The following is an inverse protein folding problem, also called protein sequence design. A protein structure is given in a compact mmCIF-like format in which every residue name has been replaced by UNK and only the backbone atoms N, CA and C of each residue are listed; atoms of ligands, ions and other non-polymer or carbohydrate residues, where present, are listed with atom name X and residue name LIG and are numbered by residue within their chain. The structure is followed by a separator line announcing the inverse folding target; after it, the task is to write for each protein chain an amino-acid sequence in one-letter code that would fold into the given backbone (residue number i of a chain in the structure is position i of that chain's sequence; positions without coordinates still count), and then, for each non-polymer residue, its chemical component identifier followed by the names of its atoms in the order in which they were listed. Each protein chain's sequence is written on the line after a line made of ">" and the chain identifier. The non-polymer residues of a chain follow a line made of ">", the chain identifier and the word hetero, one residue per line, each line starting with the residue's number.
data_IF_049160332156
#
_entry.id   IF_049160332156
#
_cell.length_a   1.000
_cell.length_b   1.000
_cell.length_c   1.000
_cell.angle_alpha   90.00
_cell.angle_beta   90.00
_cell.angle_gamma   90.00
#
_symmetry.space_group_name_H-M   'P 1'
#
loop_
_entity.id
_entity.type
_entity.pdbx_description
1 polymer ?
#
# COMPACT_ATOMS: atom_id res chain seq x y z
N UNK A 1 48.65 19.20 31.28
CA UNK A 1 47.28 19.77 31.04
C UNK A 1 46.97 19.46 29.32
N UNK A 2 46.60 18.40 29.12
CA UNK A 2 44.94 18.18 28.39
C UNK A 2 44.52 19.27 27.37
N UNK A 3 44.11 18.84 26.43
CA UNK A 3 43.31 17.57 25.73
C UNK A 3 43.58 17.25 24.68
N UNK A 4 43.72 15.52 24.31
CA UNK A 4 42.82 14.64 23.27
C UNK A 4 41.17 14.94 23.33
N UNK A 5 40.93 15.76 22.13
CA UNK A 5 39.44 16.00 21.86
C UNK A 5 38.89 14.75 21.59
N UNK A 6 38.35 13.92 22.35
CA UNK A 6 37.99 12.89 21.67
C UNK A 6 37.10 12.34 20.54
N UNK A 7 37.67 12.17 19.43
CA UNK A 7 36.24 11.86 18.29
C UNK A 7 35.52 10.45 18.49
N UNK A 8 34.61 10.46 18.63
CA UNK A 8 33.10 9.96 18.56
C UNK A 8 33.09 9.11 17.06
N UNK A 9 33.03 7.68 17.43
CA UNK A 9 32.48 7.39 15.80
C UNK A 9 30.98 7.89 15.68
N UNK A 10 31.24 8.36 14.27
CA UNK A 10 29.52 8.33 13.90
C UNK A 10 28.97 7.30 13.18
N UNK A 11 28.06 6.39 14.43
CA UNK A 11 27.51 5.29 14.13
C UNK A 11 26.74 5.55 12.81
N UNK A 12 26.87 5.06 11.18
CA UNK A 12 26.38 5.46 10.45
C UNK A 12 25.11 4.41 10.34
N UNK A 13 23.62 4.48 11.46
CA UNK A 13 22.38 4.15 11.20
C UNK A 13 21.86 4.62 9.89
N UNK A 14 22.17 3.20 9.34
CA UNK A 14 21.44 3.36 7.67
C UNK A 14 19.89 3.59 7.92
N UNK A 15 19.31 5.03 7.83
CA UNK A 15 17.81 5.03 8.02
C UNK A 15 17.60 5.07 6.58
N UNK A 16 17.84 4.09 5.88
CA UNK A 16 17.38 4.11 4.56
C UNK A 16 16.20 3.06 4.18
N UNK A 17 15.31 2.40 4.67
CA UNK A 17 14.38 1.67 4.14
C UNK A 17 13.31 2.13 4.31
N UNK A 18 12.14 3.27 5.10
CA UNK A 18 11.14 3.28 5.37
C UNK A 18 10.52 4.06 3.68
N UNK A 19 11.51 4.75 2.94
CA UNK A 19 11.13 5.21 2.12
C UNK A 19 10.96 4.50 0.89
N UNK A 20 11.71 3.55 0.71
CA UNK A 20 11.64 3.21 -0.29
C UNK A 20 10.09 2.10 -0.41
N UNK A 21 9.80 1.51 0.59
CA UNK A 21 8.40 0.79 0.69
C UNK A 21 7.18 1.87 0.17
N UNK A 22 6.97 3.13 0.78
CA UNK A 22 5.61 3.68 0.59
C UNK A 22 6.10 3.89 -1.25
N UNK A 23 7.33 4.33 -1.41
CA UNK A 23 7.40 4.28 -3.01
C UNK A 23 6.50 2.85 -3.75
N UNK A 24 7.27 1.87 -3.81
CA UNK A 24 7.07 0.50 -3.76
C UNK A 24 5.11 0.15 -3.81
N UNK A 25 5.07 0.31 -2.59
CA UNK A 25 3.62 0.58 -2.51
C UNK A 25 2.37 1.25 -3.43
N UNK A 26 2.58 2.28 -3.50
CA UNK A 26 2.26 3.35 -4.09
C UNK A 26 2.39 2.92 -6.43
N UNK A 27 3.62 2.22 -6.21
CA UNK A 27 3.93 2.01 -7.42
C UNK A 27 2.95 0.68 -8.20
N UNK A 28 3.03 -0.51 -6.85
CA UNK A 28 2.29 -1.25 -7.07
C UNK A 28 0.69 -1.41 -7.26
N UNK A 29 -0.15 -0.36 -6.93
CA UNK A 29 -1.35 0.07 -6.95
C UNK A 29 -1.62 0.76 -8.36
N UNK A 30 -0.85 1.58 -9.22
CA UNK A 30 -1.00 2.43 -10.10
C UNK A 30 -1.59 2.55 -11.25
N UNK A 31 -1.90 1.08 -11.72
CA UNK A 31 -3.11 0.57 -12.36
C UNK A 31 -4.16 0.53 -12.09
N UNK A 32 -4.84 1.45 -10.64
CA UNK A 32 -5.75 0.83 -10.41
C UNK A 32 -6.92 1.75 -11.11
N UNK A 33 -7.97 1.30 -11.01
CA UNK A 33 -9.10 2.21 -11.82
C UNK A 33 -9.33 3.94 -10.97
N UNK A 34 -9.50 4.70 -12.18
CA UNK A 34 -9.35 6.00 -11.23
C UNK A 34 -7.76 6.20 -10.24
N UNK A 35 -7.23 5.99 -10.83
CA UNK A 35 -5.63 6.17 -9.69
C UNK A 35 -5.83 7.59 -9.35
N UNK A 36 -5.45 8.12 -10.19
CA UNK A 36 -5.14 10.01 -10.12
C UNK A 36 -5.67 10.61 -9.11
N UNK A 37 -7.51 9.96 -9.08
CA UNK A 37 -8.24 10.49 -8.22
C UNK A 37 -8.37 9.93 -6.48
N UNK A 38 -7.54 8.81 -6.50
CA UNK A 38 -7.62 7.95 -5.62
C UNK A 38 -6.29 7.56 -5.02
N UNK A 39 -5.36 7.72 -5.40
CA UNK A 39 -3.56 7.74 -5.18
C UNK A 39 -3.87 7.29 -3.74
N UNK A 40 -3.76 8.48 -2.91
CA UNK A 40 -3.79 8.36 -1.68
C UNK A 40 -4.84 7.32 -0.74
N UNK A 41 -6.01 6.88 -1.26
CA UNK A 41 -6.84 6.29 -0.52
C UNK A 41 -6.36 4.76 -0.97
N UNK A 42 -5.98 4.48 -2.35
CA UNK A 42 -5.36 3.59 -2.37
C UNK A 42 -3.92 2.87 -2.32
N UNK A 43 -2.96 3.86 -2.14
CA UNK A 43 -1.88 3.39 -1.34
C UNK A 43 -1.89 3.42 -0.09
N UNK A 44 -2.79 4.15 0.76
CA UNK A 44 -2.90 3.92 2.33
C UNK A 44 -3.84 2.75 2.54
N UNK A 45 -4.94 2.52 1.72
CA UNK A 45 -5.63 0.62 1.62
C UNK A 45 -4.45 -0.31 1.63
N UNK A 46 -3.83 -0.40 1.09
CA UNK A 46 -2.81 -1.13 0.03
C UNK A 46 -1.52 -1.60 1.38
N UNK A 47 -1.16 -0.42 1.75
CA UNK A 47 -0.29 -0.25 3.15
C UNK A 47 -1.08 -1.32 4.05
N UNK A 48 -1.67 -0.80 4.54
CA UNK A 48 -2.74 -1.12 5.83
C UNK A 48 -2.95 -2.97 5.46
N UNK A 49 -3.15 -3.54 4.43
CA UNK A 49 -3.77 -4.86 3.83
C UNK A 49 -2.15 -5.85 3.95
N UNK A 50 -1.26 -5.24 3.67
CA UNK A 50 0.22 -5.56 3.80
C UNK A 50 0.89 -5.86 5.39
N UNK A 51 0.43 -4.42 5.82
CA UNK A 51 1.12 -4.27 7.49
C UNK A 51 0.15 -5.34 8.01
N UNK A 52 -1.29 -5.55 8.07
CA UNK A 52 -1.77 -6.64 8.78
C UNK A 52 -2.07 -8.21 8.20
N UNK A 53 -0.84 -8.35 6.59
CA UNK A 53 -0.58 -9.56 6.26
C UNK A 53 -1.29 -10.34 5.35
N UNK A 54 -2.82 -9.63 5.91
CA UNK A 54 -4.15 -10.15 4.67
C UNK A 54 -3.55 -10.20 2.78
N UNK A 55 -2.49 -9.37 2.43
CA UNK A 55 -2.25 -9.09 0.93
C UNK A 55 -1.03 -8.81 1.18
N UNK A 56 -0.10 -8.94 0.32
CA UNK A 56 1.44 -8.93 -0.23
C UNK A 56 1.17 -7.96 -1.32
N UNK A 57 2.50 -7.27 -1.37
CA UNK A 57 3.15 -6.38 -2.72
C UNK A 57 2.57 -7.20 -3.87
N UNK A 58 3.06 -8.07 -3.62
CA UNK A 58 3.04 -8.74 -5.09
C UNK A 58 1.35 -9.15 -5.90
N UNK A 59 0.46 -9.66 -4.75
CA UNK A 59 -1.11 -9.40 -4.97
C UNK A 59 -1.71 -8.65 -5.63
N UNK A 60 -1.50 -6.98 -5.47
CA UNK A 60 -1.48 -5.37 -5.91
C UNK A 60 -0.75 -5.70 -7.16
N UNK A 61 0.44 -6.00 -7.51
CA UNK A 61 1.18 -6.11 -8.96
C UNK A 61 0.25 -6.58 -9.79
N UNK A 62 -0.07 -8.02 -9.08
CA UNK A 62 -0.96 -8.90 -10.10
C UNK A 62 -1.86 -8.48 -10.44
N UNK A 63 -2.86 -8.07 -9.27
CA UNK A 63 -3.86 -7.66 -10.06
C UNK A 63 -3.94 -5.82 -11.01
N UNK A 64 -2.51 -5.25 -10.32
CA UNK A 64 -2.77 -3.72 -10.83
C UNK A 64 -3.49 -2.93 -9.82
N UNK A 65 -3.75 -3.12 -8.68
CA UNK A 65 -4.23 -2.85 -7.39
C UNK A 65 -5.79 -2.83 -7.89
N UNK A 66 -6.26 -1.71 -7.56
CA UNK A 66 -7.77 -1.61 -7.36
C UNK A 66 -8.55 -1.34 -8.40
N UNK A 67 -10.05 -2.24 -8.93
CA UNK A 67 -10.55 -2.45 -10.02
C UNK A 67 -12.11 -1.73 -9.59
N UNK A 68 -13.13 -1.00 -10.43
CA UNK A 68 -13.93 -0.28 -10.09
C UNK A 68 -14.91 -1.56 -9.80
N UNK A 69 -15.77 -1.30 -9.12
CA UNK A 69 -17.25 -2.31 -8.52
C UNK A 69 -18.48 -2.29 -9.40
N UNK A 70 -18.40 -2.74 -10.01
CA UNK A 70 -19.77 -2.88 -11.35
C UNK A 70 -21.32 -3.15 -10.07
N UNK A 71 -21.13 -3.62 -8.69
CA UNK A 71 -21.50 -4.11 -7.98
C UNK A 71 -22.43 -3.12 -6.82
N UNK A 72 -21.79 -1.59 -7.38
CA UNK A 72 -21.69 -0.27 -6.43
C UNK A 72 -21.43 0.51 -7.15
N UNK A 73 -22.40 0.63 -8.85
CA UNK A 73 -21.83 1.77 -9.48
C UNK A 73 -21.97 3.11 -9.01
N UNK A 74 -22.65 3.62 -7.84
CA UNK A 74 -22.98 4.68 -7.70
C UNK A 74 -22.45 5.46 -6.04
N UNK A 75 -21.41 3.99 -5.90
CA UNK A 75 -20.61 4.33 -4.95
C UNK A 75 -19.06 4.40 -5.25
N UNK A 76 -18.10 4.81 -4.51
CA UNK A 76 -16.84 4.54 -4.70
C UNK A 76 -15.95 3.63 -4.37
N UNK A 77 -16.56 2.78 -4.48
CA UNK A 77 -16.67 1.56 -4.08
C UNK A 77 -15.05 0.47 -5.08
N UNK A 78 -14.14 0.11 -4.90
CA UNK A 78 -13.37 -0.53 -5.88
C UNK A 78 -13.15 -2.26 -5.21
N UNK A 79 -12.24 -3.17 -5.74
CA UNK A 79 -11.95 -4.47 -5.36
C UNK A 79 -10.84 -4.64 -5.78
N UNK A 80 -10.07 -5.50 -5.02
CA UNK A 80 -8.71 -6.24 -5.46
C UNK A 80 -9.21 -7.55 -5.10
N UNK A 81 -8.14 -8.48 -5.11
CA UNK A 81 -7.73 -9.87 -4.90
C UNK A 81 -6.40 -9.83 -4.10
N UNK A 82 -6.89 -10.78 -2.80
CA UNK A 82 -4.83 -11.32 -2.22
C UNK A 82 -5.35 -12.44 -1.98
N UNK A 83 -4.17 -13.17 -2.70
CA UNK A 83 -3.81 -14.49 -2.33
C UNK A 83 -4.67 -15.43 -3.45
N UNK A 84 -4.86 -14.80 -4.94
CA UNK A 84 -5.43 -15.29 -6.02
C UNK A 84 -6.98 -14.98 -6.21
N UNK A 85 -6.75 -15.43 -7.82
CA UNK A 85 -8.61 -14.82 -8.57
C UNK A 85 -9.32 -15.29 -8.26
N UNK A 86 -9.87 -15.50 -6.39
CA UNK A 86 -11.12 -15.96 -6.32
C UNK A 86 -12.25 -15.48 -5.55
N UNK A 87 -13.36 -15.42 -5.62
CA UNK A 87 -14.23 -14.94 -4.69
C UNK A 87 -14.09 -14.66 -3.43
N UNK A 88 -13.47 -15.78 -2.81
CA UNK A 88 -13.32 -15.79 -0.85
C UNK A 88 -12.21 -14.99 -1.01
N UNK A 89 -11.00 -14.65 -2.30
CA UNK A 89 -9.96 -14.03 -1.67
C UNK A 89 -10.25 -12.68 -2.65
N UNK A 90 -11.90 -11.42 -2.75
CA UNK A 90 -12.17 -10.51 -3.28
C UNK A 90 -11.73 -9.61 -1.87
N UNK A 91 -11.44 -8.33 -2.00
CA UNK A 91 -11.60 -7.72 -0.98
C UNK A 91 -12.34 -6.40 -1.78
N UNK A 92 -13.45 -5.59 -0.76
CA UNK A 92 -13.68 -4.07 -1.34
C UNK A 92 -12.99 -3.01 -0.49
N UNK A 93 -12.84 -1.64 -1.12
CA UNK A 93 -12.39 -0.61 -0.63
C UNK A 93 -13.20 0.34 -1.28
N UNK A 94 -14.51 0.80 0.39
CA UNK A 94 -14.76 2.38 -0.37
C UNK A 94 -13.52 3.63 0.04
N UNK A 95 -13.22 3.70 -1.06
CA UNK A 95 -12.12 4.70 -1.04
C UNK A 95 -12.63 6.44 -0.52
N UNK A 96 -14.26 6.45 -0.57
CA UNK A 96 -14.36 7.57 0.47
C UNK A 96 -14.31 7.55 1.97
N UNK A 97 -14.11 6.41 2.80
CA UNK A 97 -14.28 5.88 3.91
C UNK A 97 -12.88 5.52 4.39
N UNK A 98 -12.39 4.74 3.49
CA UNK A 98 -11.45 3.95 3.52
C UNK A 98 -11.38 2.35 4.20
N UNK A 99 -13.38 2.14 4.02
CA UNK A 99 -13.11 1.03 4.91
C UNK A 99 -13.02 -0.46 3.48
N UNK A 100 -12.71 -1.33 4.54
CA UNK A 100 -12.64 -2.45 3.29
C UNK A 100 -13.19 -3.47 4.39
N UNK A 101 -14.10 -4.44 2.72
CA UNK A 101 -15.19 -5.06 2.88
C UNK A 101 -15.03 -6.63 2.50
N UNK A 102 -15.81 -7.60 2.59
CA UNK A 102 -15.89 -8.80 1.53
C UNK A 102 -17.43 -8.42 0.84
#
# INVERSE_FOLDING_TARGET
>A
MLAFKKMAPVLLVCFVSSIALADDITQSVSQSDDFKKHQSAFAKAAKKLIDDGTCKVSDFEYVGGFVKSMNHKNKPVYFTYCGGMTIPNRLYLNVSTGEVFR
#
